data_IF_921881380962
#
_entry.id   IF_921881380962
#
_cell.length_a   1.000
_cell.length_b   1.000
_cell.length_c   1.000
_cell.angle_alpha   90.00
_cell.angle_beta   90.00
_cell.angle_gamma   90.00
#
_symmetry.space_group_name_H-M   'P 1'
#
loop_
_entity.id
_entity.type
_entity.pdbx_description
1 polymer ?
#
# COMPACT_ATOMS: atom_id res chain seq x y z
N UNK A 1 41.22 65.39 -69.70
CA UNK A 1 41.59 64.33 -69.31
C UNK A 1 41.89 64.25 -67.83
N UNK A 2 41.27 63.78 -66.59
CA UNK A 2 41.22 62.33 -67.04
C UNK A 2 39.69 62.01 -66.25
N UNK A 3 39.01 61.40 -66.66
CA UNK A 3 37.28 60.78 -66.05
C UNK A 3 37.90 59.68 -66.10
N UNK A 4 37.50 58.94 -65.26
CA UNK A 4 37.17 57.33 -65.00
C UNK A 4 37.83 56.50 -64.26
N UNK A 5 37.58 56.16 -63.14
CA UNK A 5 38.38 55.03 -62.42
C UNK A 5 37.46 54.64 -61.11
N UNK A 6 36.55 55.19 -60.54
CA UNK A 6 36.35 54.81 -58.78
C UNK A 6 34.69 54.14 -58.89
N UNK A 7 33.52 54.10 -60.33
CA UNK A 7 32.19 53.74 -60.08
C UNK A 7 32.71 52.30 -60.55
N UNK A 8 33.43 51.72 -60.97
CA UNK A 8 33.42 50.02 -60.87
C UNK A 8 33.67 49.04 -59.42
N UNK A 9 34.13 49.64 -58.80
CA UNK A 9 35.11 48.97 -57.86
C UNK A 9 33.63 48.86 -56.22
N UNK A 10 33.31 50.14 -56.19
CA UNK A 10 32.05 49.81 -55.41
C UNK A 10 30.97 48.65 -55.40
N UNK A 11 30.70 48.56 -56.72
CA UNK A 11 29.20 47.76 -57.15
C UNK A 11 29.99 46.65 -57.21
N UNK A 12 31.23 46.06 -57.29
CA UNK A 12 31.88 44.89 -56.98
C UNK A 12 32.32 44.42 -55.75
N UNK A 13 32.31 45.26 -54.53
CA UNK A 13 32.32 45.49 -53.53
C UNK A 13 31.18 44.57 -52.57
N UNK A 14 30.22 45.25 -53.43
CA UNK A 14 28.54 44.94 -52.80
C UNK A 14 28.04 43.56 -53.19
N UNK A 15 28.78 43.36 -54.46
CA UNK A 15 28.02 42.06 -54.64
C UNK A 15 29.00 40.66 -54.02
N UNK A 16 30.15 41.32 -53.42
CA UNK A 16 30.87 40.33 -52.78
C UNK A 16 31.09 39.93 -51.68
N UNK A 17 30.34 40.48 -51.07
CA UNK A 17 29.32 40.26 -49.70
C UNK A 17 28.61 39.82 -49.11
N UNK A 18 27.40 39.71 -50.34
CA UNK A 18 26.26 39.24 -50.18
C UNK A 18 26.93 37.85 -50.76
N UNK A 19 27.72 37.54 -52.23
CA UNK A 19 27.90 36.36 -52.59
C UNK A 19 29.04 35.27 -51.10
N UNK A 20 29.94 36.03 -50.74
CA UNK A 20 30.49 35.56 -49.75
C UNK A 20 29.48 34.93 -48.48
N UNK A 21 28.38 35.40 -48.06
CA UNK A 21 27.44 35.09 -47.21
C UNK A 21 26.58 34.06 -48.09
N UNK A 22 26.20 33.96 -48.87
CA UNK A 22 25.67 32.97 -49.72
C UNK A 22 26.76 31.72 -49.56
N UNK A 23 27.81 31.91 -50.15
CA UNK A 23 29.17 30.82 -49.66
C UNK A 23 28.89 29.84 -48.55
N UNK A 24 29.22 31.09 -48.13
CA UNK A 24 29.09 30.37 -46.01
C UNK A 24 27.87 29.79 -46.27
N UNK A 25 26.77 30.20 -46.39
CA UNK A 25 25.55 29.39 -45.40
C UNK A 25 25.40 28.05 -46.85
N UNK A 26 25.67 28.06 -47.78
CA UNK A 26 25.70 26.56 -49.05
C UNK A 26 26.67 25.80 -47.91
N UNK A 27 28.36 25.88 -47.45
CA UNK A 27 29.11 25.75 -46.75
C UNK A 27 28.35 24.78 -45.62
N UNK A 28 27.65 25.71 -45.18
CA UNK A 28 27.17 25.28 -43.69
C UNK A 28 26.16 23.97 -43.82
N UNK A 29 24.87 24.52 -44.54
CA UNK A 29 24.03 23.30 -45.24
C UNK A 29 24.76 22.16 -45.76
N UNK A 30 26.11 21.93 -46.32
CA UNK A 30 26.22 21.04 -46.76
C UNK A 30 26.86 20.06 -46.01
N UNK A 31 28.16 20.88 -44.67
CA UNK A 31 28.53 20.57 -43.33
C UNK A 31 27.08 19.68 -42.45
N UNK A 32 26.35 20.36 -42.56
CA UNK A 32 24.95 19.86 -42.13
C UNK A 32 24.16 17.93 -42.73
N UNK A 33 24.76 18.26 -43.59
CA UNK A 33 24.06 16.99 -44.38
C UNK A 33 25.22 16.21 -44.00
N UNK A 34 26.32 15.87 -44.80
CA UNK A 34 27.38 15.13 -44.30
C UNK A 34 27.21 14.88 -42.34
N UNK A 35 27.05 15.74 -41.56
CA UNK A 35 26.65 14.89 -40.38
C UNK A 35 25.54 14.24 -39.96
N UNK A 36 24.62 14.35 -40.68
CA UNK A 36 23.75 13.50 -40.44
C UNK A 36 23.85 12.00 -40.07
N UNK A 37 23.61 11.26 -39.18
CA UNK A 37 24.09 9.88 -38.68
C UNK A 37 23.45 9.06 -39.21
N UNK A 38 22.28 8.88 -40.16
CA UNK A 38 21.46 8.34 -40.67
C UNK A 38 22.28 8.84 -42.49
N UNK A 39 22.25 7.54 -43.27
CA UNK A 39 22.26 7.43 -44.94
C UNK A 39 21.12 8.20 -45.44
N UNK A 40 21.87 9.25 -46.18
CA UNK A 40 20.87 10.54 -46.79
C UNK A 40 21.44 10.42 -48.37
N UNK A 41 20.40 11.06 -49.19
CA UNK A 41 20.25 10.86 -50.32
C UNK A 41 19.50 12.04 -50.93
N UNK A 42 19.89 13.16 -51.50
CA UNK A 42 18.80 13.57 -52.49
C UNK A 42 19.03 14.02 -53.93
N UNK A 43 17.44 13.48 -54.60
CA UNK A 43 17.67 13.53 -56.31
C UNK A 43 16.96 14.59 -56.88
N UNK A 44 17.03 14.96 -57.94
CA UNK A 44 16.28 15.54 -58.98
C UNK A 44 15.29 15.17 -59.35
N UNK A 45 14.51 15.87 -59.99
CA UNK A 45 13.17 15.20 -60.35
C UNK A 45 13.54 13.94 -62.07
N UNK A 46 14.39 14.00 -62.18
CA UNK A 46 14.05 12.99 -63.44
C UNK A 46 15.12 11.46 -62.65
N UNK A 47 15.20 11.69 -61.04
CA UNK A 47 15.60 10.25 -60.51
C UNK A 47 17.33 10.52 -60.80
N UNK A 48 18.08 12.10 -60.87
CA UNK A 48 19.62 11.55 -60.79
C UNK A 48 20.21 12.32 -59.28
N UNK A 49 21.31 11.55 -58.90
CA UNK A 49 21.74 11.36 -57.26
C UNK A 49 22.22 13.57 -57.86
N UNK A 50 21.80 14.13 -56.33
CA UNK A 50 22.55 15.20 -56.35
C UNK A 50 23.51 15.55 -55.19
N UNK A 51 22.82 15.15 -54.50
CA UNK A 51 23.87 14.89 -52.58
C UNK A 51 23.73 13.16 -52.53
N UNK A 52 24.77 12.88 -52.14
CA UNK A 52 24.73 11.63 -51.05
C UNK A 52 25.97 11.55 -50.02
N UNK A 53 25.66 11.35 -48.28
CA UNK A 53 26.35 11.80 -47.68
C UNK A 53 26.97 10.71 -47.40
N UNK A 54 28.18 10.95 -46.12
CA UNK A 54 29.19 9.46 -45.95
C UNK A 54 28.77 8.58 -45.26
N UNK A 55 27.67 9.26 -44.48
CA UNK A 55 27.05 7.89 -43.93
C UNK A 55 26.41 6.92 -44.35
N UNK A 56 25.46 7.13 -45.75
CA UNK A 56 25.03 6.31 -46.87
C UNK A 56 26.12 5.27 -47.28
N UNK A 57 27.30 5.96 -47.83
CA UNK A 57 28.68 5.76 -48.63
C UNK A 57 28.51 4.49 -47.45
N UNK A 58 29.36 4.79 -46.45
CA UNK A 58 29.63 3.89 -45.60
C UNK A 58 28.48 2.15 -45.27
N UNK A 59 27.63 3.10 -45.16
CA UNK A 59 26.48 1.92 -44.87
C UNK A 59 26.07 0.89 -46.48
N UNK A 60 26.12 1.19 -47.58
CA UNK A 60 26.56 0.64 -48.91
C UNK A 60 27.81 0.44 -49.21
N UNK A 61 28.74 0.59 -48.94
CA UNK A 61 30.05 0.11 -49.34
C UNK A 61 30.73 0.52 -50.39
N UNK A 62 30.13 1.37 -50.70
CA UNK A 62 30.38 2.27 -51.67
C UNK A 62 31.07 3.92 -51.44
N UNK A 63 31.72 4.94 -52.54
CA UNK A 63 32.31 5.78 -52.71
C UNK A 63 31.02 6.95 -52.51
N UNK A 64 30.51 8.11 -52.16
CA UNK A 64 29.52 9.12 -51.95
C UNK A 64 29.68 9.94 -52.99
N UNK A 65 31.01 10.21 -53.83
CA UNK A 65 31.12 11.08 -54.63
C UNK A 65 31.30 10.70 -56.12
N UNK A 66 31.78 9.53 -56.28
CA UNK A 66 31.29 8.83 -57.57
C UNK A 66 29.91 8.36 -57.61
N UNK A 67 29.30 8.67 -56.96
CA UNK A 67 27.58 8.03 -57.31
C UNK A 67 26.48 9.37 -57.47
N UNK A 68 27.39 10.84 -57.68
CA UNK A 68 26.53 12.04 -57.78
C UNK A 68 26.59 11.80 -59.39
N UNK A 69 25.13 12.55 -59.58
CA UNK A 69 24.78 12.62 -61.22
C UNK A 69 24.32 11.43 -62.09
N UNK A 70 24.81 9.79 -60.71
CA UNK A 70 24.00 8.87 -61.23
C UNK A 70 22.78 8.50 -61.25
N UNK A 71 22.15 7.74 -61.66
CA UNK A 71 20.30 7.69 -61.37
C UNK A 71 20.21 6.48 -60.31
N UNK A 72 19.21 7.38 -59.53
CA UNK A 72 19.44 6.18 -58.33
C UNK A 72 19.15 4.77 -58.06
N UNK A 73 18.17 4.55 -59.11
CA UNK A 73 18.00 2.75 -58.64
C UNK A 73 19.11 1.86 -59.68
N UNK A 74 20.26 2.66 -59.95
CA UNK A 74 21.56 2.37 -60.39
C UNK A 74 22.57 1.97 -58.98
N UNK A 75 21.88 2.82 -57.90
CA UNK A 75 22.95 3.05 -56.72
C UNK A 75 22.08 2.35 -55.55
N UNK A 76 21.14 2.88 -55.67
CA UNK A 76 20.35 1.99 -54.37
C UNK A 76 18.90 1.18 -55.17
N UNK A 77 19.29 -0.22 -54.50
CA UNK A 77 17.99 -1.26 -54.48
C UNK A 77 16.93 -1.12 -54.20
N UNK A 78 15.91 -1.29 -54.61
CA UNK A 78 14.28 -1.74 -54.27
C UNK A 78 14.04 0.17 -53.80
N UNK A 79 14.75 1.31 -54.52
CA UNK A 79 14.38 2.48 -53.79
C UNK A 79 13.00 2.93 -54.74
N UNK A 80 12.54 4.05 -54.18
CA UNK A 80 11.24 4.56 -54.61
C UNK A 80 11.32 6.30 -54.71
N UNK A 81 12.33 6.34 -54.77
CA UNK A 81 12.83 7.95 -54.46
C UNK A 81 11.90 8.76 -55.78
N UNK A 82 12.56 7.85 -57.32
CA UNK A 82 12.39 8.21 -58.24
C UNK A 82 10.70 8.08 -58.74
N UNK A 83 9.92 7.87 -57.90
CA UNK A 83 8.54 7.11 -58.10
C UNK A 83 7.96 8.31 -56.96
N UNK A 84 8.73 9.11 -55.66
CA UNK A 84 8.01 9.86 -55.33
C UNK A 84 8.46 11.76 -56.07
N UNK A 85 9.14 11.29 -56.87
CA UNK A 85 9.47 12.58 -57.66
C UNK A 85 8.44 12.67 -58.57
N UNK A 86 8.16 11.67 -59.45
CA UNK A 86 6.98 12.04 -60.03
C UNK A 86 5.75 12.17 -59.57
N UNK A 87 5.41 11.42 -58.60
CA UNK A 87 3.92 11.17 -57.88
C UNK A 87 3.67 12.92 -56.62
N UNK A 88 4.93 13.25 -56.06
CA UNK A 88 4.50 14.23 -55.33
C UNK A 88 4.22 13.71 -54.15
N UNK A 89 3.83 12.62 -53.55
CA UNK A 89 3.65 11.75 -52.96
C UNK A 89 4.57 11.24 -51.99
N UNK A 90 4.83 11.49 -50.36
CA UNK A 90 5.65 11.61 -49.25
C UNK A 90 5.17 10.33 -48.93
N UNK A 91 6.69 9.35 -48.96
CA UNK A 91 6.67 8.16 -48.52
C UNK A 91 7.55 7.85 -47.13
N UNK A 92 6.59 7.80 -45.69
CA UNK A 92 7.57 7.88 -44.85
C UNK A 92 6.94 6.61 -43.55
N UNK A 93 8.09 6.40 -43.26
CA UNK A 93 8.23 5.24 -42.09
C UNK A 93 8.16 3.97 -42.90
N UNK A 94 8.66 3.74 -44.34
CA UNK A 94 8.33 2.84 -45.06
C UNK A 94 9.33 1.72 -44.78
N UNK A 95 8.96 0.37 -44.92
CA UNK A 95 10.28 -0.99 -45.22
C UNK A 95 10.77 -0.42 -46.75
N UNK A 96 12.50 -0.73 -46.87
CA UNK A 96 13.16 -1.25 -47.78
C UNK A 96 13.78 -2.17 -47.36
N UNK A 97 13.86 -3.51 -48.66
CA UNK A 97 14.99 -4.35 -48.32
C UNK A 97 16.37 -3.93 -49.11
N UNK A 98 17.44 -3.56 -48.60
CA UNK A 98 18.77 -3.13 -49.08
C UNK A 98 19.66 -4.07 -48.52
N UNK A 99 20.55 -5.04 -49.45
CA UNK A 99 21.29 -5.95 -49.66
C UNK A 99 21.31 -6.89 -48.46
N UNK A 100 19.47 -7.40 -48.48
CA UNK A 100 18.80 -8.66 -47.59
C UNK A 100 18.62 -8.23 -46.25
N UNK A 101 18.62 -6.73 -45.84
CA UNK A 101 18.12 -6.00 -44.43
C UNK A 101 17.29 -5.65 -44.48
N UNK A 102 16.24 -5.43 -44.23
CA UNK A 102 15.02 -4.41 -43.95
C UNK A 102 15.25 -3.49 -43.10
N UNK A 103 15.23 -2.40 -43.77
CA UNK A 103 15.52 -0.58 -42.93
C UNK A 103 13.98 -0.32 -42.92
N UNK A 104 13.71 1.06 -41.89
CA UNK A 104 12.69 1.69 -42.34
C UNK A 104 13.41 2.99 -43.02
N UNK A 105 12.71 3.74 -44.29
CA UNK A 105 13.19 4.55 -44.87
C UNK A 105 12.19 5.47 -44.66
N UNK A 106 11.99 7.12 -45.12
CA UNK A 106 11.18 8.35 -45.73
C UNK A 106 11.86 8.47 -46.33
N UNK A 107 11.11 9.41 -47.20
CA UNK A 107 10.99 9.89 -48.85
C UNK A 107 10.22 10.70 -49.06
N UNK A 108 10.91 11.95 -49.20
CA UNK A 108 10.05 13.32 -48.82
C UNK A 108 10.41 14.25 -50.22
N UNK A 109 9.07 14.57 -50.59
CA UNK A 109 9.50 15.41 -51.48
C UNK A 109 9.25 16.53 -51.40
N UNK A 110 10.46 17.58 -51.50
CA UNK A 110 10.84 18.63 -51.53
C UNK A 110 10.17 19.73 -52.74
N UNK A 111 9.23 20.22 -52.52
CA UNK A 111 8.36 20.70 -53.20
C UNK A 111 8.70 22.65 -53.26
N UNK A 112 8.54 23.31 -54.79
CA UNK A 112 8.87 24.74 -55.18
C UNK A 112 7.23 25.56 -55.86
N UNK A 113 7.06 26.18 -55.13
CA UNK A 113 5.83 26.49 -56.12
C UNK A 113 4.71 25.64 -56.42
N UNK A 114 4.21 24.46 -55.58
CA UNK A 114 3.48 23.71 -55.93
C UNK A 114 3.87 22.45 -56.70
N UNK A 115 5.47 22.72 -56.81
CA UNK A 115 6.16 21.53 -58.18
C UNK A 115 7.01 21.42 -57.50
N UNK A 116 7.16 19.31 -57.64
CA UNK A 116 8.75 18.94 -56.66
C UNK A 116 9.55 19.72 -57.36
N UNK A 117 10.61 19.52 -57.08
CA UNK A 117 12.15 20.19 -57.36
C UNK A 117 13.29 19.32 -57.22
N UNK A 118 13.19 18.38 -56.09
CA UNK A 118 13.74 17.48 -55.50
C UNK A 118 13.31 15.91 -54.59
N UNK A 119 13.74 15.04 -54.46
CA UNK A 119 13.63 14.00 -53.28
C UNK A 119 14.08 13.87 -52.42
N UNK A 120 14.07 14.25 -51.02
CA UNK A 120 15.12 13.88 -50.01
C UNK A 120 14.47 12.35 -49.45
N UNK A 121 15.58 11.30 -49.24
CA UNK A 121 15.72 10.35 -48.71
C UNK A 121 16.19 9.81 -47.90
N UNK A 122 15.88 9.48 -46.56
CA UNK A 122 16.84 9.30 -45.55
C UNK A 122 16.25 7.99 -44.53
N UNK A 123 17.06 6.82 -44.13
CA UNK A 123 17.75 6.07 -43.46
C UNK A 123 16.96 6.31 -41.99
N UNK A 124 15.40 6.01 -41.54
CA UNK A 124 15.29 6.16 -40.24
C UNK A 124 16.03 4.72 -39.25
N UNK A 125 15.51 3.52 -39.03
CA UNK A 125 15.90 2.67 -38.38
C UNK A 125 17.19 1.35 -39.72
N UNK A 126 18.08 1.53 -39.39
CA UNK A 126 18.89 0.63 -39.72
C UNK A 126 18.29 -1.22 -40.12
N UNK A 127 17.88 -1.80 -38.74
CA UNK A 127 17.16 -2.70 -38.41
C UNK A 127 15.20 -2.96 -38.02
N UNK A 128 14.61 -2.95 -38.71
CA UNK A 128 13.57 -3.43 -38.25
C UNK A 128 13.13 -4.13 -37.07
N UNK A 129 14.38 -5.10 -37.23
CA UNK A 129 14.29 -6.30 -35.48
C UNK A 129 14.75 -5.42 -34.54
N UNK A 130 15.52 -4.18 -34.30
CA UNK A 130 15.77 -3.11 -33.32
C UNK A 130 14.50 -2.28 -32.71
N UNK A 131 13.63 -2.19 -33.88
CA UNK A 131 12.16 -1.34 -33.82
C UNK A 131 11.11 -2.68 -32.82
N UNK A 132 10.97 -3.87 -33.74
CA UNK A 132 10.37 -4.76 -33.37
C UNK A 132 11.16 -5.40 -31.28
N UNK A 133 12.57 -5.42 -31.09
CA UNK A 133 12.88 -4.84 -29.80
C UNK A 133 12.29 -4.46 -28.85
N UNK A 134 12.75 -3.02 -29.16
CA UNK A 134 11.74 -1.81 -28.55
C UNK A 134 10.42 -2.19 -28.29
N UNK A 135 9.46 -2.30 -29.51
CA UNK A 135 8.13 -2.54 -28.80
C UNK A 135 8.01 -3.60 -28.53
N UNK A 136 8.31 -4.95 -28.08
CA UNK A 136 8.49 -5.89 -27.56
C UNK A 136 8.84 -5.44 -25.48
N UNK A 137 9.76 -4.73 -25.58
CA UNK A 137 10.54 -4.24 -24.18
C UNK A 137 9.51 -2.96 -23.71
N UNK A 138 8.50 -2.33 -24.59
CA UNK A 138 7.72 -1.44 -23.87
C UNK A 138 6.48 -2.05 -23.62
N UNK A 139 6.01 -3.28 -24.18
CA UNK A 139 4.61 -4.08 -23.90
C UNK A 139 5.34 -4.85 -22.49
N UNK A 140 6.33 -5.68 -22.86
CA UNK A 140 6.92 -5.96 -21.45
C UNK A 140 6.83 -4.94 -19.60
N UNK A 141 7.16 -4.05 -20.23
CA UNK A 141 6.97 -2.48 -18.99
C UNK A 141 5.52 -2.17 -18.80
N UNK A 142 4.81 -2.30 -20.09
CA UNK A 142 3.49 -2.06 -20.08
C UNK A 142 2.55 -3.66 -19.13
N UNK A 143 2.84 -4.10 -19.07
CA UNK A 143 2.49 -5.47 -18.37
C UNK A 143 3.08 -5.73 -17.12
N UNK A 144 3.95 -5.43 -16.67
CA UNK A 144 4.73 -5.14 -15.38
C UNK A 144 4.21 -3.97 -14.55
N UNK A 145 3.80 -3.08 -15.38
CA UNK A 145 3.07 -2.06 -14.48
C UNK A 145 1.99 -2.39 -14.09
N UNK A 146 1.40 -3.14 -14.95
CA UNK A 146 -0.11 -3.79 -14.71
C UNK A 146 -0.62 -4.69 -13.56
N UNK A 147 0.35 -5.69 -13.81
CA UNK A 147 0.24 -6.55 -12.44
C UNK A 147 0.99 -5.84 -10.74
N UNK A 148 1.79 -4.78 -10.99
CA UNK A 148 2.28 -4.29 -10.11
C UNK A 148 0.87 -3.44 -9.71
N UNK A 149 -0.23 -2.63 -10.57
CA UNK A 149 -0.66 -2.10 -9.83
C UNK A 149 -1.82 -3.06 -9.29
N UNK A 150 -2.17 -4.03 -10.17
CA UNK A 150 -3.25 -4.91 -9.38
C UNK A 150 -2.15 -5.90 -8.46
N UNK A 151 -1.42 -5.89 -8.00
CA UNK A 151 -1.01 -6.29 -6.25
C UNK A 151 -1.12 -4.88 -5.14
N UNK A 152 -0.58 -3.54 -6.00
CA UNK A 152 -1.09 -2.54 -4.83
C UNK A 152 -2.78 -2.55 -4.52
N UNK A 153 -3.47 -2.65 -5.94
CA UNK A 153 -4.98 -2.53 -5.44
C UNK A 153 -5.18 -4.26 -4.46
N UNK A 154 -4.95 -5.23 -4.36
CA UNK A 154 -5.26 -5.89 -4.42
C UNK A 154 -5.03 -6.01 -2.24
N UNK A 155 -3.82 -5.42 -2.17
CA UNK A 155 -3.41 -5.00 -0.68
C UNK A 155 -3.82 -3.85 -0.15
N UNK A 156 -4.77 -3.09 -1.08
CA UNK A 156 -5.97 -1.95 -0.78
C UNK A 156 -7.35 -2.68 -0.53
N UNK A 157 -7.44 -3.65 -0.92
CA UNK A 157 -8.93 -4.18 -0.52
C UNK A 157 -9.34 -4.28 0.78
N UNK A 158 -10.20 -4.57 0.95
CA UNK A 158 -11.04 -5.16 2.41
C UNK A 158 -11.02 -6.50 1.99
N UNK A 159 -10.45 -7.12 3.16
CA UNK A 159 -10.22 -8.49 3.52
C UNK A 159 -11.02 -9.47 3.88
N UNK A 160 -12.13 -8.45 4.96
CA UNK A 160 -13.27 -9.19 5.67
C UNK A 160 -14.65 -8.72 4.97
N UNK A 161 -15.74 -9.27 5.21
CA UNK A 161 -17.00 -9.60 4.67
C UNK A 161 -17.49 -9.85 5.87
N UNK A 162 -19.00 -9.16 5.70
CA UNK A 162 -19.86 -9.54 7.19
C UNK A 162 -19.75 -10.81 7.34
N UNK A 163 -19.45 -12.03 6.20
CA UNK A 163 -19.78 -13.22 6.63
C UNK A 163 -18.55 -13.42 7.70
N UNK A 164 -16.96 -12.66 7.79
CA UNK A 164 -16.32 -12.95 8.85
C UNK A 164 -16.87 -12.27 10.08
N UNK A 165 -18.07 -12.00 10.16
CA UNK A 165 -18.39 -11.61 11.97
C UNK A 165 -19.04 -12.09 12.38
N UNK A 166 -18.33 -13.32 13.00
CA UNK A 166 -18.77 -14.44 13.72
C UNK A 166 -20.14 -14.09 15.19
N UNK A 167 -21.09 -15.01 15.06
CA UNK A 167 -21.81 -14.34 16.39
C UNK A 167 -23.21 -14.55 15.79
N UNK A 168 -23.83 -14.87 16.72
CA UNK A 168 -25.54 -15.17 16.56
C UNK A 168 -26.43 -14.52 18.36
N UNK A 169 -25.93 -13.70 18.93
CA UNK A 169 -25.97 -13.07 20.17
C UNK A 169 -26.96 -12.14 19.36
N UNK A 170 -27.62 -11.14 19.86
CA UNK A 170 -28.92 -10.01 19.85
C UNK A 170 -27.94 -8.54 19.82
N UNK A 171 -26.80 -8.47 20.08
CA UNK A 171 -25.90 -8.00 20.12
C UNK A 171 -24.68 -7.76 18.58
N UNK A 172 -24.79 -9.04 18.21
CA UNK A 172 -23.87 -8.72 17.47
C UNK A 172 -24.95 -8.95 15.94
N UNK A 173 -25.91 -9.47 15.93
CA UNK A 173 -27.00 -9.34 14.81
C UNK A 173 -27.44 -7.87 14.58
N UNK A 174 -27.73 -7.57 15.89
CA UNK A 174 -28.06 -5.94 15.62
C UNK A 174 -26.87 -5.12 14.87
N UNK A 175 -25.51 -5.15 15.61
CA UNK A 175 -24.41 -4.46 15.17
C UNK A 175 -24.26 -5.09 13.39
N UNK A 176 -24.69 -6.19 13.06
CA UNK A 176 -24.63 -6.37 11.79
C UNK A 176 -25.63 -5.72 10.86
N UNK A 177 -26.25 -5.73 11.30
CA UNK A 177 -28.03 -5.31 10.88
C UNK A 177 -27.63 -3.73 10.15
N UNK A 178 -26.67 -3.14 11.99
CA UNK A 178 -26.27 -1.36 11.43
C UNK A 178 -25.09 -1.38 10.44
N UNK A 179 -24.43 -2.44 9.99
CA UNK A 179 -23.22 -2.49 9.20
C UNK A 179 -23.65 -2.11 7.73
N UNK A 180 -24.80 -2.84 7.59
CA UNK A 180 -25.61 -2.94 6.39
C UNK A 180 -26.25 -1.79 5.87
N UNK A 181 -26.73 -0.78 6.85
CA UNK A 181 -27.37 0.54 6.86
C UNK A 181 -26.36 1.67 6.80
N UNK A 182 -25.61 1.78 7.44
CA UNK A 182 -24.41 2.35 7.16
C UNK A 182 -24.10 2.12 5.71
N UNK A 183 -23.58 1.03 5.58
CA UNK A 183 -22.84 0.49 3.65
C UNK A 183 -23.82 1.00 2.50
N UNK A 184 -24.49 1.33 3.34
CA UNK A 184 -26.23 1.99 2.00
C UNK A 184 -26.04 3.84 1.75
N UNK A 185 -25.16 4.01 2.60
CA UNK A 185 -25.07 5.10 2.58
C UNK A 185 -23.07 6.06 2.69
N UNK A 186 -23.00 7.23 1.92
CA UNK A 186 -21.61 7.76 2.15
C UNK A 186 -21.33 8.53 3.36
N UNK A 187 -22.03 8.34 4.83
CA UNK A 187 -21.83 9.16 5.38
C UNK A 187 -20.70 8.71 6.61
N UNK A 188 -20.50 9.67 7.33
CA UNK A 188 -19.16 9.18 8.44
C UNK A 188 -19.74 8.31 8.90
N UNK A 189 -19.05 7.40 9.68
CA UNK A 189 -19.16 6.21 10.23
C UNK A 189 -18.70 5.98 11.71
N UNK A 190 -18.58 6.31 13.09
CA UNK A 190 -18.14 5.98 13.76
C UNK A 190 -18.29 4.62 14.80
N UNK A 191 -17.14 4.13 14.75
CA UNK A 191 -17.06 2.51 15.51
C UNK A 191 -16.57 2.87 16.83
N UNK A 192 -17.68 2.98 17.88
CA UNK A 192 -17.16 2.57 19.45
C UNK A 192 -16.92 1.23 19.67
N UNK A 193 -15.95 0.89 20.70
CA UNK A 193 -15.92 -0.40 21.62
C UNK A 193 -14.96 -0.91 21.67
N UNK A 194 -14.65 -1.54 22.81
CA UNK A 194 -13.29 -2.05 23.63
C UNK A 194 -12.13 -2.21 22.63
N UNK A 195 -10.73 -2.39 23.05
CA UNK A 195 -9.66 -2.61 22.41
C UNK A 195 -9.94 -4.23 22.16
N UNK A 196 -9.69 -4.80 21.01
CA UNK A 196 -9.60 -5.92 21.05
C UNK A 196 -11.33 -6.58 20.22
N UNK A 197 -12.05 -5.98 20.55
CA UNK A 197 -13.56 -6.44 19.36
C UNK A 197 -13.46 -6.77 18.36
N UNK A 198 -12.98 -5.83 17.63
CA UNK A 198 -12.94 -6.54 16.31
C UNK A 198 -13.49 -5.05 15.48
N UNK A 199 -13.12 -3.93 15.94
CA UNK A 199 -13.50 -2.98 15.12
C UNK A 199 -13.09 -2.69 13.29
N UNK A 200 -11.77 -3.17 13.11
CA UNK A 200 -11.52 -2.94 12.06
C UNK A 200 -12.37 -3.79 10.98
N UNK A 201 -12.51 -5.35 11.88
CA UNK A 201 -13.39 -6.45 10.61
C UNK A 201 -14.65 -5.46 10.56
N UNK A 202 -15.25 -4.72 11.41
CA UNK A 202 -16.72 -3.98 10.95
C UNK A 202 -16.52 -2.74 9.61
N UNK A 203 -14.83 -2.16 9.96
CA UNK A 203 -14.86 -0.94 8.93
C UNK A 203 -14.98 -1.65 7.60
N UNK A 204 -14.52 -2.38 7.96
CA UNK A 204 -13.74 -3.37 5.93
C UNK A 204 -15.32 -4.07 5.92
N UNK A 205 -16.06 -4.57 6.60
CA UNK A 205 -17.69 -4.84 6.08
C UNK A 205 -18.21 -4.11 5.78
N UNK A 206 -18.15 -2.84 6.54
CA UNK A 206 -19.08 -1.65 6.13
C UNK A 206 -18.34 -1.30 4.63
N UNK A 207 -17.39 -1.17 4.04
CA UNK A 207 -16.76 -0.80 3.01
C UNK A 207 -17.18 -1.68 1.54
N UNK A 208 -16.87 -3.14 2.05
CA UNK A 208 -17.58 -4.74 1.41
C UNK A 208 -18.83 -3.94 0.65
N UNK A 209 -19.54 -3.89 1.84
CA UNK A 209 -21.21 -4.08 1.61
C UNK A 209 -21.81 -2.67 0.96
N UNK A 210 -20.42 -1.76 0.66
CA UNK A 210 -21.39 -0.47 0.33
C UNK A 210 -20.67 0.01 -1.38
N UNK A 211 -21.44 0.35 -2.36
CA UNK A 211 -20.86 1.07 -3.72
C UNK A 211 -19.59 1.19 -4.16
N UNK A 212 -18.81 1.45 -2.45
CA UNK A 212 -17.33 1.91 -3.21
C UNK A 212 -16.44 0.55 -2.47
N UNK A 213 -17.28 -0.71 -2.89
CA UNK A 213 -16.35 -2.14 -2.14
C UNK A 213 -15.14 -2.26 -3.77
N UNK A 214 -15.43 -1.82 -4.52
CA UNK A 214 -13.97 -1.95 -5.38
C UNK A 214 -12.95 -1.41 -6.09
N UNK A 215 -13.03 0.03 -4.71
CA UNK A 215 -12.27 1.36 -4.70
C UNK A 215 -11.41 0.67 -3.10
N UNK A 216 -10.28 1.52 -2.68
CA UNK A 216 -9.20 1.33 -2.47
C UNK A 216 -10.07 1.80 -1.08
N UNK A 217 -9.73 0.85 0.17
CA UNK A 217 -9.70 1.47 1.48
C UNK A 217 -8.22 1.53 2.37
N UNK A 218 -8.13 2.93 2.48
CA UNK A 218 -7.10 3.31 2.96
C UNK A 218 -6.88 3.52 4.59
N UNK A 219 -6.08 3.15 4.80
CA UNK A 219 -5.86 2.43 6.54
C UNK A 219 -5.07 3.30 7.57
N UNK A 220 -4.83 3.60 8.82
CA UNK A 220 -4.59 4.98 9.44
C UNK A 220 -4.55 4.35 10.95
N UNK A 221 -3.72 3.97 11.81
CA UNK A 221 -3.55 3.95 13.04
C UNK A 221 -3.37 5.09 13.31
N UNK A 222 -4.04 5.94 14.22
CA UNK A 222 -3.45 7.22 14.41
C UNK A 222 -2.54 7.41 16.09
N UNK A 223 -2.95 5.99 17.12
CA UNK A 223 -2.16 6.19 18.48
C UNK A 223 -0.53 5.23 17.97
N UNK A 224 -0.44 4.59 16.54
CA UNK A 224 1.02 3.90 16.52
C UNK A 224 2.37 4.79 15.24
N UNK A 225 1.79 6.65 14.82
CA UNK A 225 2.22 7.20 14.09
C UNK A 225 2.74 8.19 15.29
N UNK A 226 3.91 8.66 15.76
CA UNK A 226 4.30 9.72 16.17
C UNK A 226 3.42 11.17 15.48
N UNK A 227 3.11 12.24 16.46
CA UNK A 227 2.29 13.31 16.41
C UNK A 227 2.79 14.58 14.86
N UNK A 228 4.52 14.17 15.67
CA UNK A 228 5.35 14.87 14.81
C UNK A 228 5.28 14.39 12.65
N UNK A 229 4.84 12.55 12.66
CA UNK A 229 4.37 12.02 11.28
C UNK A 229 3.40 11.88 10.70
N UNK A 230 2.63 12.48 11.70
CA UNK A 230 1.07 11.59 11.16
C UNK A 230 0.17 13.08 10.59
N UNK A 231 0.32 14.40 10.65
CA UNK A 231 0.60 15.16 9.51
C UNK A 231 1.08 14.54 7.96
N UNK A 232 1.93 14.60 8.30
CA UNK A 232 2.82 14.05 6.46
C UNK A 232 1.90 12.72 6.20
N UNK A 233 1.72 11.78 7.06
CA UNK A 233 1.14 10.71 6.66
C UNK A 233 -0.16 10.92 5.76
N UNK A 234 -1.29 11.52 6.71
CA UNK A 234 -2.59 12.20 6.19
C UNK A 234 -2.88 12.75 5.17
N UNK A 235 -1.95 13.69 5.49
CA UNK A 235 -2.27 15.13 4.37
C UNK A 235 -0.87 14.67 2.99
N UNK A 236 0.40 14.36 3.36
CA UNK A 236 1.60 13.81 2.67
C UNK A 236 2.23 15.42 2.61
N UNK A 237 3.76 15.80 2.06
CA UNK A 237 4.45 16.48 2.12
C UNK A 237 4.78 16.73 0.69
N UNK A 238 5.56 18.11 -0.11
CA UNK A 238 6.04 18.22 -0.89
C UNK A 238 7.53 18.26 -0.55
N UNK A 239 8.42 18.21 -1.75
CA UNK A 239 9.57 18.37 -2.00
C UNK A 239 10.44 19.26 -1.21
N UNK A 240 11.16 19.23 -0.05
CA UNK A 240 11.42 20.14 0.54
C UNK A 240 11.18 20.11 1.89
N UNK A 241 10.13 20.16 2.35
CA UNK A 241 8.97 20.61 3.24
C UNK A 241 9.86 20.52 4.46
N UNK A 242 10.49 19.34 4.94
CA UNK A 242 11.27 19.09 6.37
C UNK A 242 12.85 18.97 6.01
N UNK A 243 13.44 18.59 6.74
CA UNK A 243 14.69 17.94 7.24
C UNK A 243 14.96 16.25 6.96
N UNK A 244 14.99 15.79 5.90
CA UNK A 244 14.82 14.51 5.40
C UNK A 244 13.66 13.94 5.10
N UNK A 245 13.01 15.07 4.58
CA UNK A 245 12.03 14.77 3.46
C UNK A 245 12.22 13.93 2.09
N UNK A 246 11.65 13.11 1.32
CA UNK A 246 12.48 12.48 0.17
C UNK A 246 12.27 14.17 -1.26
N UNK A 247 13.12 13.83 -1.66
CA UNK A 247 13.28 14.81 -2.82
C UNK A 247 12.23 14.88 -4.21
N UNK A 248 11.31 14.11 -4.20
CA UNK A 248 9.64 13.55 -5.06
C UNK A 248 8.79 13.96 -4.24
N UNK A 249 8.92 14.59 -2.67
CA UNK A 249 7.57 14.15 -2.03
C UNK A 249 6.72 12.99 -1.46
N UNK A 250 5.68 13.08 -1.09
CA UNK A 250 4.71 11.88 -0.68
C UNK A 250 3.28 12.15 -0.58
N UNK A 251 2.41 11.60 -1.36
CA UNK A 251 1.46 11.98 -1.34
C UNK A 251 0.67 10.77 -0.15
N UNK A 252 -0.78 12.09 0.01
CA UNK A 252 -1.00 11.65 1.79
C UNK A 252 -2.11 10.59 1.39
N UNK A 253 -2.99 9.90 2.93
CA UNK A 253 -3.86 9.17 3.14
C UNK A 253 -4.79 9.83 2.37
N UNK A 254 -5.69 10.72 2.55
CA UNK A 254 -6.63 11.55 1.78
C UNK A 254 -6.37 11.68 0.39
N UNK A 255 -5.70 11.57 -0.26
CA UNK A 255 -5.03 11.90 -1.58
C UNK A 255 -5.17 10.08 -2.59
N UNK A 256 -5.16 9.16 -1.27
CA UNK A 256 -4.93 7.70 -1.51
C UNK A 256 -5.94 6.87 -1.47
N UNK A 257 -6.93 8.03 -0.77
CA UNK A 257 -8.19 7.23 -1.05
C UNK A 257 -9.39 8.15 -1.02
N UNK A 258 -8.90 8.50 -2.57
CA UNK A 258 -9.70 9.37 -3.06
C UNK A 258 -10.99 8.34 -4.16
N UNK A 259 -12.31 8.97 -4.07
CA UNK A 259 -13.26 7.43 -4.33
C UNK A 259 -13.37 6.75 -3.80
N UNK A 260 -12.22 6.46 -2.91
CA UNK A 260 -12.89 5.15 -1.75
C UNK A 260 -13.04 5.25 -0.42
N UNK A 261 -12.49 5.03 0.13
CA UNK A 261 -12.29 4.67 2.04
C UNK A 261 -11.39 4.67 2.94
N UNK A 262 -11.73 6.10 3.85
CA UNK A 262 -10.28 6.25 4.72
C UNK A 262 -10.99 5.56 5.96
N UNK A 263 -10.41 4.25 6.70
CA UNK A 263 -10.11 4.15 7.83
C UNK A 263 -9.34 4.56 9.31
N UNK A 264 -9.66 5.45 10.00
CA UNK A 264 -9.15 6.21 10.99
C UNK A 264 -9.48 5.00 11.88
N UNK A 265 -8.49 4.30 12.78
CA UNK A 265 -7.91 3.78 14.00
C UNK A 265 -7.58 4.38 15.16
N UNK A 266 -8.24 4.31 16.00
CA UNK A 266 -8.16 4.80 16.96
C UNK A 266 -7.90 6.83 17.19
N UNK A 267 -8.97 6.87 16.62
CA UNK A 267 -9.22 7.98 16.39
C UNK A 267 -9.19 9.49 17.48
N UNK A 268 -9.84 8.89 18.52
CA UNK A 268 -9.49 9.28 20.12
C UNK A 268 -8.00 9.76 20.50
N UNK A 269 -6.95 9.42 19.77
CA UNK A 269 -5.56 9.71 19.97
C UNK A 269 -4.84 10.98 19.32
N UNK A 270 -6.03 11.47 18.41
CA UNK A 270 -5.40 12.39 17.39
C UNK A 270 -5.22 13.93 18.15
N UNK A 271 -4.18 13.91 17.85
CA UNK A 271 -3.33 15.25 18.96
C UNK A 271 -4.14 16.30 18.66
N UNK A 272 -4.66 17.34 19.28
CA UNK A 272 -5.63 18.65 18.87
C UNK A 272 -5.51 19.51 17.97
N UNK A 273 -4.04 19.77 17.73
CA UNK A 273 -3.61 20.74 17.09
C UNK A 273 -3.68 19.71 15.65
N UNK A 274 -3.84 18.60 15.20
CA UNK A 274 -4.85 18.20 14.29
C UNK A 274 -5.97 17.93 13.92
N UNK A 275 -6.98 18.27 14.73
CA UNK A 275 -8.03 18.32 14.80
C UNK A 275 -8.83 19.15 13.89
N UNK A 276 -8.41 20.62 13.86
CA UNK A 276 -9.16 21.34 12.78
C UNK A 276 -8.52 21.33 11.52
N UNK A 277 -7.22 20.20 11.22
CA UNK A 277 -7.04 20.10 10.08
C UNK A 277 -7.89 19.09 9.42
N UNK A 278 -8.05 17.97 10.30
CA UNK A 278 -8.95 16.69 9.91
C UNK A 278 -10.59 17.40 9.60
N UNK A 279 -10.89 17.93 10.56
CA UNK A 279 -12.26 18.65 10.01
C UNK A 279 -12.37 19.69 9.25
N UNK A 280 -11.79 20.38 8.36
CA UNK A 280 -11.25 21.06 7.22
C UNK A 280 -11.53 19.95 5.81
N UNK A 281 -10.75 18.74 6.03
CA UNK A 281 -10.86 17.75 5.25
C UNK A 281 -12.29 17.33 5.13
N UNK A 282 -12.83 17.18 6.39
CA UNK A 282 -14.34 16.32 6.10
C UNK A 282 -15.69 16.91 5.73
N UNK A 283 -15.39 18.33 6.14
CA UNK A 283 -16.21 19.45 5.65
C UNK A 283 -16.39 20.16 3.90
N UNK A 284 -15.01 19.97 3.67
CA UNK A 284 -14.55 20.96 2.33
C UNK A 284 -14.08 19.93 1.38
N UNK A 285 -13.55 19.00 1.78
CA UNK A 285 -13.13 18.09 0.80
C UNK A 285 -11.71 18.39 0.50
N UNK A 286 -10.94 19.29 1.00
CA UNK A 286 -9.85 20.18 0.22
C UNK A 286 -8.96 20.01 1.37
N UNK A 287 -7.61 19.83 1.08
CA UNK A 287 -6.40 19.62 1.88
C UNK A 287 -5.41 20.39 1.35
N UNK A 288 -4.21 20.90 1.84
CA UNK A 288 -2.71 20.77 1.54
C UNK A 288 -2.06 20.22 2.14
N UNK A 289 -1.26 20.15 1.39
CA UNK A 289 0.10 18.96 1.66
C UNK A 289 1.71 19.78 2.49
N UNK A 290 1.89 19.07 3.36
CA UNK A 290 2.70 19.94 4.19
C UNK A 290 3.76 20.30 3.27
N UNK A 291 3.89 21.88 3.67
CA UNK A 291 4.94 22.84 2.92
C UNK A 291 4.53 23.02 1.31
N UNK A 292 3.42 22.63 1.01
CA UNK A 292 2.66 22.93 -0.23
C UNK A 292 1.75 24.23 0.09
N UNK A 293 1.15 24.73 -1.14
CA UNK A 293 0.03 25.85 -0.67
C UNK A 293 -0.94 25.28 -1.63
N UNK A 294 -0.90 24.30 -2.61
CA UNK A 294 -1.59 23.84 -3.80
C UNK A 294 -2.80 23.20 -2.98
N UNK A 295 -4.57 23.33 -2.67
CA UNK A 295 -5.36 23.05 -2.76
C UNK A 295 -5.45 21.93 -3.67
N UNK A 296 -6.10 20.61 -2.53
CA UNK A 296 -6.29 19.51 -3.41
C UNK A 296 -7.54 18.95 -2.53
N UNK A 297 -8.43 18.00 -3.82
CA UNK A 297 -9.77 17.93 -3.09
C UNK A 297 -9.41 16.16 -3.68
N UNK A 298 -10.39 15.87 -1.87
CA UNK A 298 -10.12 14.42 -2.59
C UNK A 298 -11.52 13.75 -2.00
N UNK A 299 -12.81 13.37 -2.70
CA UNK A 299 -13.85 12.51 -2.50
C UNK A 299 -13.75 10.74 -1.89
N UNK A 300 -13.61 11.05 -0.43
CA UNK A 300 -13.82 10.32 0.09
C UNK A 300 -14.78 9.70 1.65
N UNK A 301 -14.57 8.38 1.68
CA UNK A 301 -15.86 7.70 2.39
C UNK A 301 -15.08 8.06 3.84
N UNK A 302 -15.35 8.46 5.15
CA UNK A 302 -14.81 8.34 6.33
C UNK A 302 -15.08 6.65 6.99
N UNK A 303 -14.91 6.04 7.98
CA UNK A 303 -15.08 5.08 8.87
C UNK A 303 -14.08 5.18 9.72
N UNK A 304 -14.36 6.07 11.02
CA UNK A 304 -13.64 6.51 11.74
C UNK A 304 -13.63 4.99 13.28
N UNK A 305 -12.77 4.75 14.28
CA UNK A 305 -13.15 3.67 15.13
C UNK A 305 -12.24 4.15 16.34
N UNK A 306 -13.02 4.08 18.03
CA UNK A 306 -11.94 4.67 19.02
C UNK A 306 -12.15 3.59 19.86
N UNK A 307 -11.35 3.30 20.94
CA UNK A 307 -12.04 2.57 22.09
C UNK A 307 -12.22 3.23 23.33
N UNK A 308 -11.55 4.90 23.37
CA UNK A 308 -11.72 5.73 24.06
C UNK A 308 -13.81 6.04 24.10
N UNK A 309 -14.09 6.72 25.62
CA UNK A 309 -15.86 7.82 24.94
C UNK A 309 -14.93 9.38 24.40
N UNK A 310 -15.14 9.59 23.52
CA UNK A 310 -14.87 10.57 22.94
C UNK A 310 -16.05 11.43 23.29
N UNK A 311 -17.40 11.37 23.89
CA UNK A 311 -18.22 12.56 24.26
C UNK A 311 -17.60 12.87 25.92
N UNK A 312 -17.13 12.05 26.51
CA UNK A 312 -16.54 12.54 27.94
C UNK A 312 -15.02 13.31 27.58
N UNK A 313 -13.96 12.45 26.07
CA UNK A 313 -13.10 13.74 25.73
C UNK A 313 -13.22 15.17 25.18
N UNK A 314 -14.55 15.03 24.86
CA UNK A 314 -14.65 16.73 24.83
C UNK A 314 -15.25 17.22 25.72
N UNK A 315 -15.89 17.36 26.91
CA UNK A 315 -16.39 17.23 28.17
C UNK A 315 -14.60 17.66 28.42
N UNK A 316 -13.57 16.97 28.54
CA UNK A 316 -12.75 17.61 29.24
C UNK A 316 -11.97 18.48 28.55
N UNK A 317 -12.33 18.59 27.19
CA UNK A 317 -11.27 19.45 26.38
C UNK A 317 -10.23 18.85 25.51
N UNK A 318 -10.35 17.38 25.61
CA UNK A 318 -8.85 17.05 24.38
C UNK A 318 -9.75 16.27 23.34
N UNK A 319 -10.85 16.64 23.13
CA UNK A 319 -11.64 16.52 21.85
C UNK A 319 -12.49 17.61 21.29
N UNK A 320 -12.32 18.00 20.12
CA UNK A 320 -13.25 19.12 19.55
C UNK A 320 -14.32 18.46 19.19
N UNK A 321 -15.54 19.03 19.76
CA UNK A 321 -16.94 19.22 19.80
C UNK A 321 -17.36 19.08 18.32
N UNK A 322 -17.23 20.08 17.73
CA UNK A 322 -17.18 20.21 16.05
C UNK A 322 -16.62 18.82 15.32
N UNK A 323 -15.73 18.54 15.40
CA UNK A 323 -15.06 17.19 15.16
C UNK A 323 -15.89 16.37 15.26
N UNK A 324 -16.39 15.85 16.30
CA UNK A 324 -17.18 14.69 17.02
C UNK A 324 -18.23 15.04 16.39
N UNK A 325 -19.20 15.73 16.15
CA UNK A 325 -20.22 15.72 15.15
C UNK A 325 -20.02 15.66 13.69
N UNK A 326 -19.24 15.57 13.59
CA UNK A 326 -18.89 15.13 11.69
C UNK A 326 -18.27 13.63 11.42
N UNK A 327 -17.79 13.09 12.56
CA UNK A 327 -17.41 12.05 13.07
C UNK A 327 -18.41 11.36 13.08
N UNK A 328 -19.39 11.09 13.92
CA UNK A 328 -20.38 10.90 14.75
C UNK A 328 -21.90 11.09 14.16
N UNK A 329 -22.05 10.78 13.06
CA UNK A 329 -23.02 11.09 11.99
C UNK A 329 -24.12 9.39 12.00
N UNK A 330 -23.25 8.32 11.41
CA UNK A 330 -23.75 6.89 11.94
C UNK A 330 -22.78 6.44 13.28
N UNK A 331 -23.07 6.21 14.27
CA UNK A 331 -22.59 5.80 15.57
C UNK A 331 -22.96 4.08 15.05
N UNK A 332 -21.67 3.56 15.78
CA UNK A 332 -21.96 1.89 15.45
C UNK A 332 -21.39 1.11 16.92
N UNK A 333 -21.62 1.10 17.36
CA UNK A 333 -21.22 0.54 19.06
C UNK A 333 -21.30 -0.99 19.20
N UNK A 334 -19.72 -1.61 18.94
CA UNK A 334 -19.34 -3.23 19.00
C UNK A 334 -19.26 -3.38 20.59
N UNK A 335 -20.41 -4.30 21.32
CA UNK A 335 -20.31 -4.75 22.77
C UNK A 335 -18.97 -5.36 22.73
N UNK A 336 -18.67 -5.38 24.01
CA UNK A 336 -17.38 -6.25 24.29
C UNK A 336 -18.07 -8.02 24.49
N UNK A 337 -16.74 -8.93 24.65
CA UNK A 337 -17.12 -10.14 24.59
C UNK A 337 -17.80 -10.92 25.44
N UNK A 338 -17.88 -10.16 26.42
CA UNK A 338 -18.33 -10.74 27.54
C UNK A 338 -19.88 -10.20 27.44
N UNK A 339 -20.49 -9.24 27.01
CA UNK A 339 -22.01 -9.00 26.46
C UNK A 339 -22.76 -10.51 25.53
N UNK A 340 -21.73 -10.88 24.93
CA UNK A 340 -22.42 -11.32 23.65
C UNK A 340 -22.78 -12.68 24.19
N UNK A 341 -22.29 -13.41 25.52
CA UNK A 341 -22.95 -14.42 26.02
C UNK A 341 -21.96 -16.02 25.32
N UNK A 342 -23.00 -16.31 24.48
CA UNK A 342 -22.76 -18.13 23.96
C UNK A 342 -21.48 -17.41 22.72
N UNK A 343 -21.47 -16.63 22.07
CA UNK A 343 -21.18 -16.21 20.89
C UNK A 343 -19.19 -16.29 21.84
N UNK A 344 -18.82 -16.82 22.65
CA UNK A 344 -17.43 -16.70 22.96
C UNK A 344 -17.14 -18.17 22.39
N UNK A 345 -18.17 -19.03 22.56
CA UNK A 345 -17.80 -20.38 21.55
C UNK A 345 -17.80 -20.60 20.52
N UNK A 346 -18.95 -19.73 19.75
CA UNK A 346 -18.93 -19.65 18.34
C UNK A 346 -17.60 -19.02 17.87
N UNK A 347 -16.73 -17.82 18.57
CA UNK A 347 -15.42 -17.04 18.05
C UNK A 347 -14.16 -18.31 18.26
N UNK A 348 -14.68 -18.95 19.43
CA UNK A 348 -13.70 -19.98 19.70
C UNK A 348 -13.43 -20.96 18.90
N UNK A 349 -14.64 -21.48 18.73
CA UNK A 349 -14.45 -22.69 17.59
C UNK A 349 -14.06 -22.48 16.08
N UNK A 350 -14.57 -20.77 16.04
CA UNK A 350 -13.74 -20.47 14.29
C UNK A 350 -12.25 -19.99 14.73
N UNK A 351 -11.96 -19.31 15.35
CA UNK A 351 -10.54 -18.68 16.08
C UNK A 351 -9.70 -20.50 15.74
N UNK A 352 -10.26 -21.37 16.28
CA UNK A 352 -9.02 -22.46 16.42
C UNK A 352 -9.39 -23.54 15.09
N UNK A 353 -10.39 -23.39 14.19
CA UNK A 353 -10.58 -23.93 13.08
C UNK A 353 -9.45 -23.16 11.97
N UNK A 354 -9.35 -21.80 12.05
CA UNK A 354 -8.18 -20.95 11.51
C UNK A 354 -6.93 -21.37 11.80
N UNK A 355 -6.91 -21.30 12.76
CA UNK A 355 -5.02 -22.06 13.76
C UNK A 355 -4.95 -23.48 13.28
N UNK A 356 -5.81 -24.54 12.88
CA UNK A 356 -5.54 -25.74 12.56
C UNK A 356 -5.33 -25.70 10.96
N UNK A 357 -6.39 -25.06 10.15
CA UNK A 357 -6.36 -25.05 8.92
C UNK A 357 -4.80 -24.50 8.37
N UNK A 358 -4.57 -23.33 9.18
CA UNK A 358 -3.14 -22.57 8.82
C UNK A 358 -2.31 -23.79 9.36
N UNK A 359 -1.81 -24.62 10.25
CA UNK A 359 -1.01 -25.17 10.48
C UNK A 359 -0.92 -26.69 9.95
N UNK A 360 -2.49 -27.11 8.85
CA UNK A 360 -2.35 -28.14 8.57
C UNK A 360 -2.62 -29.66 8.85
N UNK A 361 -3.11 -28.96 10.32
CA UNK A 361 -3.56 -29.91 11.20
C UNK A 361 -5.31 -30.54 11.51
N UNK A 362 -5.15 -31.94 12.20
CA UNK A 362 -6.92 -32.19 12.21
C UNK A 362 -7.90 -30.88 12.55
N UNK A 363 -9.20 -31.21 12.89
CA UNK A 363 -10.06 -30.91 13.76
C UNK A 363 -9.46 -31.08 15.21
N UNK A 364 -9.95 -30.36 16.03
CA UNK A 364 -9.81 -29.71 17.22
C UNK A 364 -11.11 -29.46 17.89
N UNK A 365 -11.23 -30.35 19.02
CA UNK A 365 -12.76 -30.12 19.98
C UNK A 365 -12.53 -29.66 21.17
N UNK A 366 -13.38 -28.63 21.99
CA UNK A 366 -13.52 -28.06 23.30
C UNK A 366 -14.34 -29.05 23.76
N UNK A 367 -13.82 -29.79 25.12
CA UNK A 367 -14.89 -30.59 25.77
C UNK A 367 -15.35 -29.07 26.39
N UNK A 368 -16.47 -30.15 27.79
CA UNK A 368 -17.35 -29.28 28.27
C UNK A 368 -16.53 -28.17 29.00
N UNK A 369 -16.14 -28.71 29.92
CA UNK A 369 -14.98 -28.53 30.75
C UNK A 369 -14.10 -27.24 30.60
N UNK A 370 -13.98 -26.88 29.23
CA UNK A 370 -13.15 -25.95 28.86
C UNK A 370 -14.20 -24.95 27.97
N UNK A 371 -14.98 -25.30 27.55
CA UNK A 371 -16.27 -24.58 27.20
C UNK A 371 -17.04 -23.80 28.49
N UNK A 372 -17.01 -24.40 29.34
CA UNK A 372 -17.43 -23.68 30.93
C UNK A 372 -16.47 -22.70 31.68
N UNK A 373 -15.05 -22.66 31.49
CA UNK A 373 -13.97 -21.71 31.84
C UNK A 373 -14.00 -20.85 30.94
N UNK A 374 -14.13 -20.98 29.56
CA UNK A 374 -14.22 -20.10 28.22
C UNK A 374 -15.60 -18.75 28.80
N UNK A 375 -16.47 -19.30 29.01
CA UNK A 375 -18.11 -18.63 29.08
C UNK A 375 -17.60 -17.97 30.56
N UNK A 376 -16.68 -18.37 31.51
CA UNK A 376 -17.05 -17.70 32.91
C UNK A 376 -16.00 -16.76 32.93
N UNK A 377 -14.84 -16.77 31.95
CA UNK A 377 -14.33 -15.40 31.73
C UNK A 377 -14.10 -14.14 31.63
N UNK A 378 -14.16 -12.92 31.87
CA UNK A 378 -14.49 -11.70 31.63
C UNK A 378 -13.74 -11.12 30.42
N UNK A 379 -13.05 -11.37 29.92
CA UNK A 379 -12.11 -11.57 28.32
C UNK A 379 -11.92 -9.99 28.75
N UNK A 380 -11.26 -9.53 29.27
CA UNK A 380 -10.53 -7.51 29.46
C UNK A 380 -10.43 -7.35 28.05
N UNK A 381 -9.38 -8.68 27.23
CA UNK A 381 -8.65 -8.25 25.95
C UNK A 381 -9.71 -8.25 24.62
N UNK A 382 -11.09 -8.39 25.29
CA UNK A 382 -11.99 -9.92 24.19
C UNK A 382 -11.42 -10.58 23.36
N UNK A 383 -11.64 -10.24 21.93
CA UNK A 383 -11.84 -11.36 21.04
C UNK A 383 -9.94 -11.57 20.68
N UNK A 384 -9.10 -10.68 20.64
CA UNK A 384 -7.96 -10.35 21.01
C UNK A 384 -6.94 -11.61 22.58
N UNK A 385 -7.59 -11.18 22.76
CA UNK A 385 -6.99 -12.23 24.29
C UNK A 385 -7.70 -13.78 23.72
N UNK A 386 -8.81 -13.92 23.81
CA UNK A 386 -9.42 -15.07 23.24
C UNK A 386 -8.60 -15.77 22.21
N UNK A 387 -8.20 -15.22 21.16
CA UNK A 387 -7.37 -15.59 19.74
C UNK A 387 -6.06 -16.42 20.46
N UNK A 388 -5.46 -15.19 21.42
CA UNK A 388 -4.25 -15.52 21.83
C UNK A 388 -3.89 -16.91 23.09
N UNK A 389 -5.08 -17.05 23.23
CA UNK A 389 -5.55 -18.06 24.33
C UNK A 389 -5.67 -19.54 23.63
N UNK A 390 -6.56 -19.54 22.49
CA UNK A 390 -6.55 -20.19 21.38
C UNK A 390 -5.09 -20.81 20.54
N UNK A 391 -4.70 -19.71 20.30
CA UNK A 391 -3.27 -19.98 19.63
C UNK A 391 -2.08 -20.59 20.16
N UNK A 392 -2.17 -20.47 21.60
CA UNK A 392 -1.04 -20.71 22.90
C UNK A 392 -1.86 -22.46 23.30
N UNK A 393 -2.90 -22.23 23.33
CA UNK A 393 -3.62 -23.87 23.83
C UNK A 393 -3.24 -24.83 22.73
N UNK A 394 -3.18 -24.40 21.56
CA UNK A 394 -3.68 -25.00 19.92
C UNK A 394 -1.98 -25.59 20.34
N UNK A 395 -0.73 -24.82 20.38
CA UNK A 395 0.77 -24.95 20.65
C UNK A 395 0.99 -26.13 21.64
N UNK A 396 0.47 -25.95 23.16
CA UNK A 396 0.18 -27.02 23.85
C UNK A 396 -0.27 -28.05 23.93
N UNK A 397 -1.35 -27.81 23.21
CA UNK A 397 -2.51 -29.11 23.38
C UNK A 397 -1.45 -30.64 22.79
N UNK A 398 -2.03 -31.75 23.63
CA UNK A 398 -1.61 -32.95 23.24
C UNK A 398 -2.53 -33.70 22.47
N UNK A 399 -2.90 -34.21 21.58
CA UNK A 399 -4.40 -34.70 21.30
C UNK A 399 -5.37 -33.68 20.48
N UNK A 400 -6.45 -34.48 19.95
CA UNK A 400 -7.50 -34.00 19.28
C UNK A 400 -8.71 -32.98 20.34
N UNK A 401 -9.06 -33.33 21.47
CA UNK A 401 -9.59 -32.61 22.21
C UNK A 401 -8.83 -31.69 23.68
N UNK A 402 -9.52 -30.22 23.99
CA UNK A 402 -8.92 -28.96 23.98
C UNK A 402 -9.71 -29.77 25.70
N UNK A 403 -9.05 -29.60 26.80
CA UNK A 403 -9.16 -29.91 28.40
C UNK A 403 -9.39 -28.69 28.88
N UNK A 404 -9.73 -28.69 30.47
CA UNK A 404 -9.32 -27.60 31.13
C UNK A 404 -7.96 -27.51 30.75
N UNK A 405 -7.16 -28.74 31.30
CA UNK A 405 -5.58 -28.55 31.49
C UNK A 405 -5.22 -27.46 30.49
N UNK A 406 -5.57 -27.75 29.67
CA UNK A 406 -4.49 -27.23 28.38
C UNK A 406 -5.17 -25.43 28.09
N UNK A 407 -5.81 -25.63 28.85
CA UNK A 407 -5.94 -23.79 28.93
C UNK A 407 -5.18 -22.68 29.80
N UNK A 408 -4.61 -21.73 29.43
CA UNK A 408 -3.85 -20.65 30.58
C UNK A 408 -4.45 -20.92 32.21
N UNK A 409 -3.89 -21.08 32.88
CA UNK A 409 -4.03 -21.01 34.43
C UNK A 409 -4.90 -20.26 34.98
N UNK A 410 -4.74 -18.60 34.41
CA UNK A 410 -5.26 -17.56 34.87
C UNK A 410 -7.12 -17.68 34.25
N UNK A 411 -7.78 -18.57 33.49
CA UNK A 411 -8.95 -18.87 33.28
C UNK A 411 -9.45 -19.64 33.86
N UNK A 412 -8.63 -20.49 34.97
CA UNK A 412 -8.93 -21.36 36.11
C UNK A 412 -9.36 -20.90 37.58
N UNK A 413 -8.69 -19.36 37.56
CA UNK A 413 -8.54 -18.89 38.74
C UNK A 413 -10.69 -17.86 38.92
N UNK A 414 -11.81 -18.07 38.17
CA UNK A 414 -12.66 -17.32 38.55
C UNK A 414 -13.79 -17.92 39.19
N UNK A 415 -13.05 -18.86 40.44
CA UNK A 415 -13.77 -18.74 41.90
C UNK A 415 -13.65 -18.09 42.49
N UNK A 416 -13.24 -16.96 42.54
CA UNK A 416 -12.91 -15.55 42.76
C UNK A 416 -13.99 -14.66 43.04
N UNK A 417 -14.76 -14.28 43.89
CA UNK A 417 -15.73 -13.47 43.61
C UNK A 417 -14.84 -12.24 44.08
N UNK A 418 -14.66 -11.04 43.22
CA UNK A 418 -14.59 -9.55 43.68
C UNK A 418 -15.25 -8.92 44.72
N UNK A 419 -14.95 -9.28 46.03
CA UNK A 419 -15.65 -8.94 46.92
C UNK A 419 -15.15 -9.18 48.62
N UNK A 420 -14.37 -9.85 48.38
CA UNK A 420 -14.02 -10.24 49.93
C UNK A 420 -12.34 -10.20 50.04
N UNK A 421 -11.62 -9.36 49.00
CA UNK A 421 -10.64 -8.64 49.50
C UNK A 421 -10.54 -8.24 50.75
N UNK A 422 -10.35 -8.72 51.99
CA UNK A 422 -10.33 -8.33 53.64
C UNK A 422 -8.18 -8.29 53.43
N UNK A 423 -8.34 -6.72 53.02
CA UNK A 423 -6.46 -6.99 52.98
C UNK A 423 -5.82 -7.73 54.34
N UNK A 424 -5.66 -8.96 53.67
CA UNK A 424 -5.09 -10.06 54.84
C UNK A 424 -3.66 -9.95 54.01
N UNK A 425 -2.85 -8.91 55.11
CA UNK A 425 -1.36 -9.17 55.05
C UNK A 425 -0.66 -10.32 54.05
N UNK A 426 0.53 -10.07 53.57
CA UNK A 426 0.92 -11.62 52.62
C UNK A 426 1.00 -12.61 53.79
N UNK A 427 1.49 -12.04 55.35
CA UNK A 427 1.90 -12.89 56.04
C UNK A 427 0.78 -13.67 56.48
N UNK A 428 -0.24 -13.45 56.60
CA UNK A 428 -1.57 -13.99 56.63
C UNK A 428 -1.67 -15.14 55.20
N UNK A 429 -2.01 -14.80 54.34
CA UNK A 429 -2.16 -15.73 53.21
C UNK A 429 -0.77 -16.77 53.43
N UNK A 430 0.43 -16.66 53.54
CA UNK A 430 1.63 -17.81 53.81
C UNK A 430 1.04 -18.69 55.07
N UNK A 431 0.38 -17.76 56.06
CA UNK A 431 0.47 -18.43 57.58
C UNK A 431 -0.94 -19.69 57.24
N UNK A 432 -2.00 -19.30 56.42
CA UNK A 432 -3.15 -20.31 55.84
C UNK A 432 -2.91 -21.05 55.03
N UNK A 433 -1.54 -20.93 54.00
CA UNK A 433 -1.26 -21.70 53.74
C UNK A 433 -0.36 -22.80 53.63
N UNK A 434 0.64 -22.73 55.13
CA UNK A 434 1.14 -23.42 55.60
C UNK A 434 0.48 -23.67 56.20
N UNK A 435 -0.24 -24.03 56.98
CA UNK A 435 -1.18 -24.63 58.30
C UNK A 435 -1.69 -25.66 57.12
N UNK A 436 -2.80 -25.01 56.36
CA UNK A 436 -3.17 -26.36 55.12
C UNK A 436 -2.25 -26.93 54.32
N UNK A 437 -0.99 -27.00 54.30
CA UNK A 437 -0.12 -28.31 53.93
C UNK A 437 0.24 -28.86 55.02
N UNK A 438 0.74 -28.22 56.51
CA UNK A 438 0.66 -29.19 57.82
C UNK A 438 -0.54 -30.16 57.97
N UNK A 439 -1.88 -29.36 57.68
CA UNK A 439 -2.86 -30.38 58.49
C UNK A 439 -2.87 -31.85 57.22
N UNK A 440 -3.44 -31.20 56.05
CA UNK A 440 -2.78 -32.28 54.70
C UNK A 440 -1.82 -33.28 54.95
N UNK A 441 -0.63 -33.36 55.44
CA UNK A 441 0.36 -33.62 55.63
C UNK A 441 0.10 -35.00 57.03
N UNK A 442 -0.30 -34.17 57.96
CA UNK A 442 -1.07 -35.30 58.93
C UNK A 442 -1.99 -36.11 58.38
N UNK A 443 -2.44 -35.80 57.91
CA UNK A 443 -4.00 -35.95 57.50
C UNK A 443 -3.29 -37.52 56.59
N UNK A 444 -2.73 -37.00 55.35
CA UNK A 444 -1.85 -38.29 54.75
C UNK A 444 -1.11 -39.26 55.52
N UNK A 445 -0.87 -38.91 56.49
CA UNK A 445 0.20 -39.86 57.36
C UNK A 445 -0.24 -40.46 58.61
N UNK A 446 -1.89 -40.43 58.69
CA UNK A 446 -2.55 -40.94 59.99
C UNK A 446 -1.46 -39.96 61.15
N UNK A 447 -1.14 -38.96 61.39
CA UNK A 447 -0.97 -38.01 62.07
C UNK A 447 0.49 -38.46 62.39
N UNK A 448 1.45 -39.37 62.32
CA UNK A 448 2.38 -39.69 62.29
C UNK A 448 3.39 -38.41 62.06
N UNK A 449 3.86 -37.85 63.01
CA UNK A 449 5.00 -36.28 62.18
C UNK A 449 6.08 -36.71 61.80
N UNK A 450 6.77 -37.86 61.76
CA UNK A 450 8.46 -38.04 61.55
C UNK A 450 7.67 -38.14 59.61
N UNK A 451 6.49 -38.96 59.34
CA UNK A 451 6.39 -39.44 57.83
C UNK A 451 5.86 -37.84 57.72
N UNK A 452 5.46 -37.09 58.27
CA UNK A 452 4.34 -35.91 58.08
C UNK A 452 5.46 -34.90 57.35
N UNK A 453 6.93 -34.62 58.07
CA UNK A 453 8.14 -33.80 57.96
C UNK A 453 8.70 -34.27 56.54
N UNK A 454 8.94 -35.55 56.82
CA UNK A 454 9.47 -35.72 55.78
C UNK A 454 8.59 -35.49 54.32
N UNK A 455 7.41 -36.21 54.13
CA UNK A 455 6.63 -35.65 53.12
C UNK A 455 6.63 -34.04 52.75
N UNK A 456 6.51 -33.26 53.62
CA UNK A 456 6.73 -31.56 53.95
C UNK A 456 7.77 -30.98 53.83
N UNK A 457 9.57 -32.18 53.27
CA UNK A 457 10.31 -31.57 53.07
C UNK A 457 11.25 -30.95 54.25
N UNK A 458 10.65 -30.75 55.64
CA UNK A 458 10.79 -29.84 56.60
C UNK A 458 11.38 -31.19 57.83
N UNK A 459 12.58 -29.92 58.16
CA UNK A 459 12.60 -31.18 59.53
C UNK A 459 12.07 -30.96 60.43
N UNK A 460 11.88 -32.45 61.28
CA UNK A 460 11.38 -32.46 62.64
C UNK A 460 10.73 -31.39 63.36
N UNK A 461 11.68 -31.09 63.96
CA UNK A 461 11.95 -29.59 64.90
C UNK A 461 10.96 -28.88 64.52
N UNK A 462 11.18 -28.38 62.86
CA UNK A 462 10.45 -27.27 62.66
C UNK A 462 8.64 -27.43 62.38
N UNK A 463 8.66 -28.29 61.86
CA UNK A 463 7.65 -29.29 61.94
C UNK A 463 6.44 -28.80 63.37
N UNK A 464 7.47 -29.51 64.32
CA UNK A 464 6.67 -29.68 65.68
C UNK A 464 6.66 -27.68 66.02
N UNK A 465 7.73 -27.17 66.27
CA UNK A 465 7.56 -25.72 66.23
C UNK A 465 6.59 -24.99 65.58
N UNK A 466 6.13 -25.59 64.49
CA UNK A 466 4.98 -24.69 63.32
C UNK A 466 3.25 -25.57 63.98
N UNK A 467 3.35 -26.80 64.46
CA UNK A 467 2.14 -27.20 65.17
C UNK A 467 2.10 -26.26 65.80
N UNK A 468 2.91 -26.23 66.72
CA UNK A 468 2.33 -25.49 68.24
C UNK A 468 2.07 -24.04 67.59
N UNK A 469 2.69 -22.99 66.92
CA UNK A 469 2.72 -21.82 66.63
C UNK A 469 1.40 -21.96 65.82
N UNK A 470 0.63 -23.24 64.91
CA UNK A 470 -0.66 -22.41 64.33
C UNK A 470 -1.72 -23.40 64.98
N UNK A 471 -1.31 -24.11 66.26
CA UNK A 471 -2.49 -24.62 67.34
C UNK A 471 -3.34 -25.62 66.02
N UNK A 472 -2.62 -26.47 65.91
CA UNK A 472 -2.50 -27.43 64.53
C UNK A 472 -3.58 -28.72 66.01
N UNK A 473 -4.37 -29.18 65.95
CA UNK A 473 -5.07 -30.66 66.66
C UNK A 473 -4.60 -32.01 65.96
N UNK A 474 -3.90 -32.37 67.14
CA UNK A 474 -3.24 -34.20 66.57
C UNK A 474 -4.22 -34.68 67.01
N UNK A 475 -5.27 -34.56 67.03
CA UNK A 475 -6.69 -36.03 67.26
C UNK A 475 -6.93 -35.68 65.94
N UNK A 476 -7.83 -36.71 65.29
CA UNK A 476 -8.78 -36.73 63.80
C UNK A 476 -9.85 -35.83 64.71
#
# INVERSE_FOLDING_TARGET
MTQISDVETGSKLFDRQDSLSVEQELKALKLIFEHIGEGSCVINVDGIITHFNEAYGRFLDIDPKKQIGRHITEVVENTRMHIVARTGRAELNESQSIRGQNMIVQRIPIKKDGRVIAVFGQVIFKDVAEVGKLAKKLSELESKVRIYQKELDSLRMAKYSLDSIVGESEPILQAKKEVLKAAATNLSVLISGESGTGKELFAQSIHNASARKNKPIIRLNCAVIPSDLLESELFGYEKGAFTGAKNTGKRGKFELAHHGSLFLDEVGDLPLEMQPKLLRALEEKEFERVGGNRVLHSDFRLIAASNQDLEAKVEQGLFRADLYYRLNVIPLHIAPLRERGKDILLVARHLLKNITEEAGAGEFDLTHGAEELLLSHHWPGNVRELNNVMERTFASCEGDHITPADLPFYLHKNKYVPGLIQRSLLKEVVTKAEKAAIQDALRLTDYNKVKAADLLGIHRTLLYKKIKKYRISLNP
#
